data_IF_361727730909
#
_entry.id   IF_361727730909
#
_cell.length_a   1.000
_cell.length_b   1.000
_cell.length_c   1.000
_cell.angle_alpha   90.00
_cell.angle_beta   90.00
_cell.angle_gamma   90.00
#
_symmetry.space_group_name_H-M   'P 1'
#
loop_
_entity.id
_entity.type
_entity.pdbx_description
1 polymer ?
#
# COMPACT_ATOMS: atom_id res chain seq x y z
N UNK A 1 -8.27 -11.60 -23.75
CA UNK A 1 -7.03 -10.59 -23.45
C UNK A 1 -7.14 -10.50 -22.79
N UNK A 2 -7.00 -9.99 -22.66
CA UNK A 2 -6.88 -9.84 -21.65
C UNK A 2 -5.50 -9.27 -21.31
N UNK A 3 -6.23 -8.66 -21.62
CA UNK A 3 -4.90 -7.59 -21.58
C UNK A 3 -4.88 -7.33 -20.60
N UNK A 4 -3.22 -7.58 -19.60
CA UNK A 4 -2.96 -7.15 -19.38
C UNK A 4 -3.06 -5.85 -19.11
N UNK A 5 -3.51 -5.23 -17.74
CA UNK A 5 -3.38 -4.04 -17.70
C UNK A 5 -2.55 -3.88 -16.99
N UNK A 6 -1.53 -3.05 -17.46
CA UNK A 6 -0.38 -3.14 -16.50
C UNK A 6 -0.36 -1.71 -15.62
N UNK A 7 -1.66 -1.25 -15.50
CA UNK A 7 -1.25 0.13 -15.04
C UNK A 7 -2.58 0.35 -13.47
N UNK A 8 -2.97 -1.31 -13.50
CA UNK A 8 -3.72 -1.60 -12.21
C UNK A 8 -2.47 -1.65 -10.65
N UNK A 9 -2.98 -1.80 -9.59
CA UNK A 9 -1.60 -1.84 -8.51
C UNK A 9 -2.40 -2.48 -7.69
N UNK A 10 -2.34 -2.71 -6.30
CA UNK A 10 -2.78 -3.23 -5.20
C UNK A 10 -2.16 -2.98 -4.13
N UNK A 11 -2.82 -2.62 -2.85
CA UNK A 11 -2.00 -2.25 -1.79
C UNK A 11 -2.82 -3.30 -0.68
N UNK A 12 -2.02 -3.85 0.25
CA UNK A 12 -2.81 -4.78 0.90
C UNK A 12 -2.04 -3.94 2.51
N UNK A 13 -3.26 -4.32 3.55
CA UNK A 13 -3.35 -3.25 4.78
C UNK A 13 -3.27 -4.39 5.90
N UNK A 14 -2.58 -4.80 6.61
CA UNK A 14 -2.47 -5.24 7.96
C UNK A 14 -2.46 -4.74 8.96
N UNK A 15 -3.15 -4.95 9.87
CA UNK A 15 -3.20 -4.21 11.64
C UNK A 15 -3.26 -5.51 12.34
N UNK A 16 -2.94 -4.79 13.40
CA UNK A 16 -3.26 -5.69 14.68
C UNK A 16 -2.54 -4.75 16.24
N UNK A 17 -3.36 -5.52 17.16
CA UNK A 17 -3.23 -4.57 18.35
C UNK A 17 -1.71 -5.19 19.19
N UNK A 18 -1.04 -4.66 19.46
CA UNK A 18 0.58 -5.30 19.85
C UNK A 18 0.37 -5.76 20.95
N UNK A 19 0.40 -7.02 21.35
CA UNK A 19 0.29 -7.64 23.16
C UNK A 19 1.37 -7.05 23.83
N UNK A 20 0.99 -6.84 24.91
CA UNK A 20 1.43 -6.34 25.82
C UNK A 20 1.34 -4.70 26.11
N UNK A 21 1.57 -4.14 24.80
CA UNK A 21 1.40 -2.52 24.91
C UNK A 21 -0.11 -2.23 24.46
N UNK A 22 -0.73 -3.00 24.06
CA UNK A 22 -1.98 -2.59 23.38
C UNK A 22 -2.07 -1.14 22.25
N UNK A 23 -1.04 -1.26 21.52
CA UNK A 23 -0.68 -0.07 20.38
C UNK A 23 -1.17 -0.94 19.36
N UNK A 24 -1.64 0.20 18.49
CA UNK A 24 -2.05 -0.02 17.28
C UNK A 24 -0.79 -0.10 16.00
N UNK A 25 -1.18 -1.40 15.39
CA UNK A 25 0.00 -1.20 14.68
C UNK A 25 -0.39 -1.67 12.98
N UNK A 26 0.65 -1.24 12.25
CA UNK A 26 -0.20 -1.35 10.72
C UNK A 26 1.18 -1.19 9.64
N UNK A 27 0.50 -2.44 8.84
CA UNK A 27 1.90 -1.94 7.69
C UNK A 27 1.39 -2.50 6.41
N UNK A 28 1.52 -1.24 5.74
CA UNK A 28 0.86 -0.70 4.29
C UNK A 28 1.93 -1.31 3.22
N UNK A 29 1.31 -2.45 2.15
CA UNK A 29 2.25 -3.11 1.00
C UNK A 29 2.22 -2.76 -0.14
N UNK A 30 2.79 -2.56 -0.79
CA UNK A 30 2.70 -2.45 -2.29
C UNK A 30 2.45 -4.01 -2.84
N UNK A 31 1.17 -4.69 -3.35
CA UNK A 31 1.23 -6.12 -4.17
C UNK A 31 1.81 -5.93 -5.35
N UNK A 32 3.01 -7.00 -5.44
CA UNK A 32 3.61 -6.91 -6.91
C UNK A 32 2.80 -7.80 -7.93
N UNK A 33 3.37 -7.67 -9.23
CA UNK A 33 2.88 -8.66 -10.36
C UNK A 33 3.08 -10.10 -10.24
N UNK A 34 3.93 -10.11 -9.41
CA UNK A 34 4.57 -11.48 -9.47
C UNK A 34 5.28 -11.99 -7.90
N UNK A 35 5.68 -13.16 -7.53
CA UNK A 35 6.07 -13.76 -6.51
C UNK A 35 7.08 -12.72 -6.10
N UNK A 36 6.99 -12.48 -4.60
CA UNK A 36 8.45 -11.61 -4.17
C UNK A 36 8.18 -10.57 -4.96
N UNK A 37 7.10 -9.81 -5.39
CA UNK A 37 7.25 -8.94 -5.61
C UNK A 37 6.80 -7.65 -4.50
N UNK A 38 6.02 -8.29 -3.13
CA UNK A 38 5.49 -7.50 -2.71
C UNK A 38 6.30 -6.40 -2.04
N UNK A 39 6.41 -5.15 -1.46
CA UNK A 39 7.16 -4.85 -0.84
C UNK A 39 6.19 -3.76 0.34
N UNK A 40 7.21 -3.25 1.68
CA UNK A 40 6.41 -3.02 2.39
C UNK A 40 6.64 -1.49 2.19
N UNK A 41 5.18 -0.30 2.17
CA UNK A 41 5.38 0.76 1.83
C UNK A 41 5.60 1.67 2.76
N UNK A 42 4.75 1.50 3.81
CA UNK A 42 4.90 1.82 5.15
C UNK A 42 4.71 1.34 6.75
N UNK A 43 5.54 1.62 7.47
CA UNK A 43 4.69 0.72 8.78
C UNK A 43 4.10 2.25 9.63
N UNK A 44 2.92 2.35 10.32
CA UNK A 44 1.85 3.17 11.12
C UNK A 44 2.26 2.78 12.39
N UNK A 45 1.75 3.45 13.36
CA UNK A 45 1.24 3.33 14.41
C UNK A 45 0.16 4.09 14.83
N UNK A 46 -0.73 4.40 13.91
CA UNK A 46 -2.37 5.00 13.68
C UNK A 46 -2.95 5.14 12.86
N UNK A 47 -4.30 5.28 12.75
CA UNK A 47 -5.10 5.39 11.52
C UNK A 47 -4.67 6.55 10.97
N UNK A 48 -4.36 7.79 11.29
CA UNK A 48 -4.09 8.60 10.95
C UNK A 48 -2.79 8.67 9.95
N UNK A 49 -1.91 7.87 10.31
CA UNK A 49 -0.63 7.68 9.01
C UNK A 49 -1.19 6.78 8.60
N UNK A 50 -1.95 5.71 8.72
CA UNK A 50 -2.20 4.94 7.71
C UNK A 50 -2.85 5.44 6.33
N UNK A 51 -3.79 6.47 6.67
CA UNK A 51 -4.55 7.00 5.69
C UNK A 51 -2.82 8.28 5.03
N UNK A 52 -2.43 8.67 5.93
CA UNK A 52 -1.12 8.83 4.98
C UNK A 52 -0.14 8.69 4.46
N UNK A 53 0.02 7.57 4.49
CA UNK A 53 0.92 6.83 3.89
C UNK A 53 0.30 6.07 2.76
N UNK A 54 -1.31 5.69 2.76
CA UNK A 54 -1.71 5.27 1.55
C UNK A 54 -2.26 6.41 0.75
N UNK A 55 -2.44 7.75 1.42
CA UNK A 55 -2.72 8.88 0.07
C UNK A 55 -1.50 9.19 -0.68
N UNK A 56 -0.49 9.06 0.08
CA UNK A 56 1.32 9.30 -0.67
C UNK A 56 1.19 8.49 -1.70
N UNK A 57 1.07 7.03 -1.34
CA UNK A 57 0.56 6.35 -2.52
C UNK A 57 0.33 6.48 -3.20
N UNK A 58 -1.02 6.67 -3.50
CA UNK A 58 -1.83 7.01 -4.21
C UNK A 58 -1.33 7.97 -5.41
N UNK A 59 -1.00 9.19 -4.54
CA UNK A 59 -0.99 10.18 -5.60
C UNK A 59 1.04 10.16 -6.36
N UNK A 60 2.17 9.04 -5.58
CA UNK A 60 2.72 8.56 -6.23
C UNK A 60 2.27 7.93 -7.73
N UNK A 61 1.26 6.80 -7.16
CA UNK A 61 0.81 6.38 -8.24
C UNK A 61 0.49 6.91 -9.66
N UNK A 62 -0.58 8.01 -9.24
CA UNK A 62 -1.52 8.76 -10.46
C UNK A 62 0.03 9.54 -10.88
N UNK A 63 0.55 9.76 -10.58
CA UNK A 63 1.87 10.59 -10.86
C UNK A 63 2.16 9.56 -12.03
N UNK A 64 2.92 8.78 -11.42
CA UNK A 64 4.01 7.75 -12.13
C UNK A 64 2.87 6.86 -13.07
N UNK A 65 1.82 6.37 -12.92
CA UNK A 65 1.21 5.35 -13.31
C UNK A 65 0.05 6.11 -14.25
N UNK A 66 -0.63 7.16 -13.92
CA UNK A 66 -1.21 7.60 -14.60
C UNK A 66 -1.51 7.67 -16.05
N UNK A 67 -2.53 7.64 -17.26
CA UNK A 67 -2.36 7.83 -18.35
C UNK A 67 -1.60 9.29 -18.37
N UNK A 68 -1.18 9.26 -19.44
CA UNK A 68 -0.88 10.54 -19.50
C UNK A 68 -1.70 10.83 -20.51
N UNK A 69 -2.39 10.72 -20.88
CA UNK A 69 -2.82 11.33 -21.71
C UNK A 69 -3.22 11.32 -21.74
#
# INVERSE_FOLDING_TARGET
>A
MAVADDRSAALLLRVWIEEGSDQFRARVMAVGPGEGSDRTVALASSPDAVLEAVGSWLDEYLRRGAPTD
#
